data_IF_418469512920
#
_entry.id   IF_418469512920
#
_cell.length_a   1.000
_cell.length_b   1.000
_cell.length_c   1.000
_cell.angle_alpha   90.00
_cell.angle_beta   90.00
_cell.angle_gamma   90.00
#
_symmetry.space_group_name_H-M   'P 1'
#
loop_
_entity.id
_entity.type
_entity.pdbx_description
1 polymer ?
#
# COMPACT_ATOMS: atom_id res chain seq x y z
N UNK A 1 16.76 14.59 -10.81
CA UNK A 1 16.73 13.36 -11.35
C UNK A 1 15.25 12.86 -10.45
N UNK A 2 14.36 12.35 -11.16
CA UNK A 2 12.66 11.95 -10.69
C UNK A 2 12.98 10.18 -10.39
N UNK A 3 12.60 9.72 -9.42
CA UNK A 3 11.83 8.43 -9.37
C UNK A 3 10.48 7.99 -9.54
N UNK A 4 9.99 7.12 -9.39
CA UNK A 4 8.51 6.98 -10.58
C UNK A 4 8.44 5.30 -9.37
N UNK A 5 7.96 4.96 -8.28
CA UNK A 5 7.68 4.06 -7.80
C UNK A 5 6.50 3.35 -8.86
N UNK A 6 6.58 2.07 -9.16
CA UNK A 6 5.66 1.47 -10.48
C UNK A 6 5.79 -0.11 -10.42
N UNK A 7 5.08 -1.01 -10.68
CA UNK A 7 4.60 -2.13 -10.98
C UNK A 7 5.61 -2.34 -12.24
N UNK A 8 6.95 -3.22 -11.39
CA UNK A 8 7.72 -3.59 -12.51
C UNK A 8 6.96 -5.17 -13.51
N UNK A 9 7.12 -4.92 -14.66
CA UNK A 9 6.26 -6.34 -15.28
C UNK A 9 7.51 -7.56 -14.63
N UNK A 10 6.82 -8.78 -14.69
CA UNK A 10 6.77 -10.10 -14.24
C UNK A 10 7.91 -10.45 -15.51
N UNK A 11 8.82 -10.93 -15.14
CA UNK A 11 10.05 -11.26 -16.06
C UNK A 11 10.97 -10.01 -16.65
N UNK A 12 10.85 -8.71 -16.62
CA UNK A 12 11.80 -7.70 -16.65
C UNK A 12 13.39 -8.79 -15.71
N UNK A 13 13.74 -8.44 -16.76
CA UNK A 13 15.56 -8.31 -15.86
C UNK A 13 15.45 -7.46 -15.44
N UNK A 14 16.04 -7.79 -14.07
CA UNK A 14 16.68 -6.66 -12.82
C UNK A 14 17.91 -7.34 -12.55
N UNK A 15 19.08 -6.77 -11.73
CA UNK A 15 19.80 -7.22 -10.53
C UNK A 15 19.14 -6.67 -9.49
N UNK A 16 18.79 -7.54 -8.16
CA UNK A 16 18.30 -7.44 -7.05
C UNK A 16 16.85 -7.39 -7.19
N UNK A 17 15.98 -6.31 -6.26
CA UNK A 17 14.30 -6.06 -6.44
C UNK A 17 14.02 -4.99 -6.92
N UNK A 18 13.67 -5.03 -8.17
CA UNK A 18 12.85 -4.04 -8.75
C UNK A 18 12.17 -3.13 -8.16
N UNK A 19 11.97 -1.92 -7.85
CA UNK A 19 10.99 -1.31 -7.32
C UNK A 19 10.11 -0.10 -8.56
N UNK A 20 10.59 0.45 -9.50
CA UNK A 20 10.26 1.39 -10.29
C UNK A 20 11.27 1.74 -11.34
N UNK A 21 11.07 3.02 -11.52
CA UNK A 21 11.86 3.50 -12.69
C UNK A 21 12.41 5.18 -12.56
N UNK A 22 13.48 5.67 -13.16
CA UNK A 22 13.98 7.02 -13.26
C UNK A 22 13.18 7.82 -14.56
N UNK A 23 12.49 8.67 -14.28
CA UNK A 23 11.92 9.16 -15.33
C UNK A 23 12.12 10.51 -15.38
N UNK A 24 12.05 11.44 -16.62
CA UNK A 24 11.86 13.06 -16.82
C UNK A 24 10.68 13.75 -16.46
N UNK A 25 9.38 12.36 -16.88
CA UNK A 25 8.20 13.16 -17.28
C UNK A 25 7.00 12.58 -15.55
N UNK A 26 5.96 13.71 -15.84
CA UNK A 26 5.04 13.10 -14.81
C UNK A 26 4.24 11.98 -15.22
N UNK A 27 4.48 11.21 -14.60
CA UNK A 27 2.70 10.26 -14.56
C UNK A 27 1.78 10.87 -13.72
N UNK A 28 1.00 10.97 -14.55
CA UNK A 28 -0.51 12.03 -13.88
C UNK A 28 -1.39 10.96 -13.67
N UNK A 29 -1.47 9.98 -13.71
CA UNK A 29 -1.96 8.41 -13.49
C UNK A 29 -1.05 7.39 -13.79
N UNK A 30 -1.46 7.01 -12.65
CA UNK A 30 -0.27 5.52 -12.17
C UNK A 30 -1.67 4.27 -12.83
N UNK A 31 -2.73 4.66 -12.50
CA UNK A 31 -3.85 3.43 -12.86
C UNK A 31 -3.97 2.89 -14.01
N UNK A 32 -3.39 1.67 -14.20
CA UNK A 32 -4.04 0.92 -15.52
C UNK A 32 -2.93 1.74 -16.97
N UNK A 33 -2.13 2.92 -16.48
CA UNK A 33 -0.41 2.93 -17.51
C UNK A 33 0.05 2.05 -17.71
N UNK A 34 0.92 2.28 -19.26
CA UNK A 34 2.09 1.37 -19.43
C UNK A 34 2.97 1.65 -18.09
N UNK A 35 4.36 0.97 -17.98
CA UNK A 35 5.27 1.47 -17.25
C UNK A 35 6.37 2.74 -18.01
N UNK A 36 6.41 3.45 -16.55
CA UNK A 36 7.25 4.35 -17.70
C UNK A 36 8.66 4.09 -18.42
N UNK A 37 8.26 5.39 -19.33
CA UNK A 37 9.66 5.14 -20.03
C UNK A 37 10.87 5.76 -19.15
N UNK A 38 11.99 5.08 -19.03
CA UNK A 38 13.31 5.29 -18.06
C UNK A 38 13.91 3.98 -17.91
N UNK A 39 15.17 4.54 -17.31
CA UNK A 39 16.10 3.10 -16.62
C UNK A 39 15.34 2.73 -15.26
N UNK A 40 15.51 1.87 -15.31
CA UNK A 40 14.93 0.90 -13.89
C UNK A 40 16.01 1.01 -12.99
N UNK A 41 14.95 1.08 -11.62
CA UNK A 41 15.31 1.48 -10.66
C UNK A 41 14.93 0.21 -9.69
N UNK A 42 16.20 -0.48 -9.34
CA UNK A 42 16.36 -1.47 -8.47
C UNK A 42 17.29 -1.42 -6.94
N UNK A 43 17.32 -2.56 -6.42
CA UNK A 43 17.91 -2.69 -4.88
C UNK A 43 18.62 -4.16 -4.68
N UNK A 44 19.91 -3.93 -4.76
CA UNK A 44 20.45 -5.23 -4.02
C UNK A 44 20.74 -4.96 -2.61
N UNK A 45 20.13 -5.89 -2.01
CA UNK A 45 19.76 -5.36 -0.27
C UNK A 45 19.87 -3.64 -0.38
N UNK A 46 20.68 -2.96 0.21
CA UNK A 46 20.53 -1.55 0.37
C UNK A 46 21.48 -0.44 -0.41
N UNK A 47 21.98 -1.27 -1.87
CA UNK A 47 22.36 -0.61 -2.44
C UNK A 47 21.35 -0.23 -3.92
N UNK A 48 21.33 1.05 -3.98
CA UNK A 48 20.56 1.63 -5.29
C UNK A 48 21.44 1.39 -6.07
N UNK A 49 20.16 0.78 -7.63
CA UNK A 49 20.82 0.53 -8.97
C UNK A 49 19.81 0.55 -10.05
N UNK A 50 20.40 1.59 -10.37
CA UNK A 50 19.90 2.30 -12.33
C UNK A 50 20.03 1.30 -13.09
N UNK A 51 19.22 0.31 -13.83
CA UNK A 51 19.80 -0.19 -14.98
C UNK A 51 21.06 -1.15 -14.55
N UNK A 52 20.96 -1.69 -13.54
CA UNK A 52 22.23 -2.64 -12.80
C UNK A 52 23.47 -2.06 -12.42
N UNK A 53 23.09 -0.60 -12.28
CA UNK A 53 24.44 0.27 -12.19
C UNK A 53 24.37 0.69 -10.50
N UNK A 54 25.58 0.77 -9.94
CA UNK A 54 25.32 1.11 -8.10
C UNK A 54 25.46 2.45 -8.49
N UNK A 55 24.03 3.39 -7.49
CA UNK A 55 24.20 4.57 -7.57
C UNK A 55 24.19 4.77 -6.02
N UNK A 56 24.51 6.08 -5.88
CA UNK A 56 24.75 6.53 -3.85
C UNK A 56 23.31 6.93 -4.08
N UNK A 57 22.96 6.44 -3.10
CA UNK A 57 21.30 6.78 -2.54
C UNK A 57 21.23 8.35 -2.39
N UNK A 58 22.39 8.97 -1.45
CA UNK A 58 22.34 10.47 -1.76
C UNK A 58 21.92 11.23 -3.28
N UNK A 59 21.89 10.59 -4.63
CA UNK A 59 22.04 11.30 -5.63
C UNK A 59 20.34 10.92 -5.44
N UNK A 60 19.38 9.97 -5.17
CA UNK A 60 18.33 9.69 -5.08
C UNK A 60 17.24 9.90 -4.41
N UNK A 61 17.95 10.61 -2.69
CA UNK A 61 17.32 9.83 -1.82
C UNK A 61 15.85 11.41 -1.83
N UNK A 62 16.23 12.68 -2.14
CA UNK A 62 15.11 13.33 -2.29
C UNK A 62 14.03 13.45 -3.18
N UNK A 63 14.31 12.96 -4.41
CA UNK A 63 13.21 12.37 -5.57
C UNK A 63 12.67 11.26 -5.10
N UNK A 64 13.42 9.85 -4.53
CA UNK A 64 12.28 8.64 -3.87
C UNK A 64 11.67 9.42 -2.64
N UNK A 65 12.09 10.32 -1.71
CA UNK A 65 11.91 10.79 -0.38
C UNK A 65 10.06 11.69 -1.28
N UNK A 66 9.87 11.88 -2.08
CA UNK A 66 8.82 12.93 -2.56
C UNK A 66 7.66 11.92 -3.26
N UNK A 67 8.65 10.70 -4.02
CA UNK A 67 7.78 10.27 -4.84
C UNK A 67 6.89 8.86 -3.64
N UNK A 68 8.02 8.59 -2.41
CA UNK A 68 7.24 7.32 -1.17
C UNK A 68 6.34 8.39 -0.78
N UNK A 69 6.24 9.71 -0.72
CA UNK A 69 5.23 10.54 0.39
C UNK A 69 4.28 10.24 -1.18
N UNK A 70 4.15 11.10 -2.19
CA UNK A 70 3.02 10.75 -3.40
C UNK A 70 1.93 9.70 -3.45
N UNK A 71 3.08 8.48 -3.49
CA UNK A 71 2.65 7.19 -4.10
C UNK A 71 1.44 7.04 -2.42
N UNK A 72 2.30 6.91 -1.26
CA UNK A 72 1.97 6.54 0.08
C UNK A 72 0.86 7.52 0.78
N UNK A 73 0.49 8.75 -0.10
CA UNK A 73 -0.35 9.85 0.00
C UNK A 73 -1.91 9.37 -0.92
N UNK A 74 -1.36 8.60 -1.87
CA UNK A 74 -2.34 8.03 -2.93
C UNK A 74 -2.83 6.69 -2.53
N UNK A 75 -2.17 6.05 -1.83
CA UNK A 75 -2.79 4.92 -0.89
C UNK A 75 -3.26 4.70 0.53
N UNK A 76 -2.87 5.55 1.23
CA UNK A 76 -2.77 5.94 2.94
C UNK A 76 -3.68 7.11 2.72
N UNK A 77 -3.94 8.16 1.86
CA UNK A 77 -4.17 9.73 2.47
C UNK A 77 -3.51 10.15 3.04
N UNK A 78 -3.54 11.64 3.64
CA UNK A 78 -2.76 13.07 3.51
C UNK A 78 -1.60 11.97 5.08
N UNK A 79 -2.74 11.94 6.25
CA UNK A 79 -2.07 11.04 7.23
C UNK A 79 -1.37 9.47 7.01
N UNK A 80 -0.16 9.22 5.87
CA UNK A 80 -0.39 8.28 5.61
C UNK A 80 0.51 7.20 6.59
N UNK A 81 0.99 8.37 7.80
CA UNK A 81 2.39 7.39 8.13
C UNK A 81 1.81 6.18 9.22
N UNK A 82 0.49 6.57 9.62
CA UNK A 82 -0.05 5.73 11.05
C UNK A 82 -0.06 4.67 9.89
N UNK A 83 -1.23 4.20 9.31
CA UNK A 83 -1.48 3.40 7.93
C UNK A 83 -0.62 2.45 7.72
N UNK A 84 0.66 3.40 7.12
CA UNK A 84 1.25 2.46 6.43
C UNK A 84 2.34 1.74 7.30
N UNK A 85 3.09 2.17 9.11
CA UNK A 85 3.67 1.86 9.54
C UNK A 85 2.03 0.05 10.26
N UNK A 86 1.33 0.50 10.49
CA UNK A 86 0.12 -0.76 10.46
C UNK A 86 0.73 -1.66 9.79
N UNK A 87 0.60 -0.75 8.15
CA UNK A 87 0.48 -2.40 7.06
C UNK A 87 1.88 -2.78 7.06
N UNK A 88 3.13 -2.21 6.95
CA UNK A 88 4.45 -2.51 6.74
C UNK A 88 5.20 -3.15 8.52
N UNK A 89 4.29 -3.03 9.69
CA UNK A 89 4.95 -3.42 10.76
C UNK A 89 6.54 -2.71 11.25
N UNK A 90 6.78 -1.36 10.31
CA UNK A 90 7.64 -0.28 10.81
C UNK A 90 7.00 0.25 11.74
N UNK A 91 8.57 0.41 12.82
CA UNK A 91 7.93 2.01 14.15
C UNK A 91 7.40 3.41 13.28
N UNK A 92 6.80 4.15 13.47
CA UNK A 92 6.38 5.23 12.79
C UNK A 92 7.63 6.41 12.85
N UNK A 93 8.48 6.11 13.76
CA UNK A 93 9.71 6.69 13.76
C UNK A 93 10.52 6.60 12.76
N UNK A 94 10.28 5.52 12.00
CA UNK A 94 11.20 4.76 10.82
C UNK A 94 11.15 5.53 9.72
N UNK A 95 9.64 6.05 9.98
CA UNK A 95 8.86 7.00 8.35
C UNK A 95 8.82 8.29 8.71
N UNK A 96 9.33 8.76 9.85
CA UNK A 96 9.64 10.19 9.18
C UNK A 96 10.44 10.97 8.55
N UNK A 97 10.27 11.96 8.00
CA UNK A 97 11.38 12.56 7.03
C UNK A 97 12.35 12.31 6.58
N UNK A 98 12.93 12.93 7.53
CA UNK A 98 14.77 12.32 7.59
C UNK A 98 14.95 10.94 7.70
N UNK A 99 14.27 10.10 8.63
CA UNK A 99 14.64 8.81 8.20
C UNK A 99 14.46 8.37 6.82
N UNK A 100 13.31 8.71 6.18
CA UNK A 100 12.88 8.30 4.82
C UNK A 100 14.10 8.90 3.86
N UNK A 101 14.27 10.15 4.04
CA UNK A 101 15.46 10.46 3.03
C UNK A 101 17.05 9.71 3.37
N UNK A 102 17.32 9.91 4.70
CA UNK A 102 18.90 9.08 4.39
C UNK A 102 18.73 7.72 4.24
N UNK A 103 17.49 7.14 4.57
CA UNK A 103 17.74 5.63 4.10
C UNK A 103 16.53 4.91 3.23
N UNK A 104 15.90 5.84 2.77
CA UNK A 104 14.66 5.24 2.22
C UNK A 104 13.53 3.93 2.44
N UNK A 105 13.02 3.61 2.26
CA UNK A 105 12.32 2.57 2.68
C UNK A 105 12.92 0.55 2.23
N UNK A 106 12.63 -0.20 3.22
CA UNK A 106 12.98 -1.21 2.43
C UNK A 106 12.23 -1.74 0.88
N UNK A 107 13.23 -2.36 0.00
CA UNK A 107 12.51 -2.03 -1.48
C UNK A 107 11.53 -3.05 -1.76
N UNK A 108 10.76 -4.26 -0.88
CA UNK A 108 9.72 -4.81 -0.98
C UNK A 108 8.50 -3.90 -0.48
N UNK A 109 8.75 -2.91 0.48
CA UNK A 109 7.93 -1.97 0.30
C UNK A 109 7.31 -0.74 -0.51
N UNK A 110 8.91 -0.38 -1.22
CA UNK A 110 8.61 -0.06 -2.05
C UNK A 110 8.22 -0.09 -3.39
N UNK A 111 8.30 -1.38 -3.79
CA UNK A 111 7.54 -2.33 -5.04
C UNK A 111 6.26 -2.57 -4.33
N UNK A 112 5.80 -2.74 -3.24
CA UNK A 112 3.98 -2.88 -2.58
C UNK A 112 3.66 -1.45 -2.44
N UNK A 113 4.48 -0.29 -2.59
CA UNK A 113 3.34 1.02 -2.58
C UNK A 113 3.23 1.43 -3.94
N UNK A 114 4.58 0.68 -4.82
CA UNK A 114 3.77 1.29 -6.04
C UNK A 114 2.82 0.22 -6.61
N UNK A 115 3.06 -0.81 -6.19
CA UNK A 115 2.20 -2.18 -6.94
C UNK A 115 0.50 -1.22 -6.36
N UNK A 116 0.51 -1.08 -5.02
CA UNK A 116 -0.76 -0.52 -4.55
C UNK A 116 -1.20 1.00 -5.13
N UNK A 117 -0.12 1.92 -5.24
CA UNK A 117 -0.66 2.89 -6.03
C UNK A 117 -1.34 2.74 -7.44
N UNK A 118 -0.50 2.31 -7.88
CA UNK A 118 -0.91 1.23 -9.53
C UNK A 118 -2.31 1.22 -9.69
N UNK A 119 -3.37 0.14 -8.64
CA UNK A 119 -4.26 -0.25 -9.05
C UNK A 119 -5.50 0.89 -9.11
N UNK A 120 -6.88 0.15 -9.76
CA UNK A 120 -7.70 1.48 -9.84
C UNK A 120 -8.05 2.19 -9.08
N UNK A 121 -8.45 1.45 -7.60
CA UNK A 121 -9.06 1.69 -6.36
C UNK A 121 -8.11 1.56 -5.21
N UNK A 122 -6.83 3.06 -5.64
CA UNK A 122 -5.67 3.25 -4.46
C UNK A 122 -5.89 3.27 -2.89
N UNK A 123 -7.03 4.10 -3.02
CA UNK A 123 -7.10 3.85 -1.45
C UNK A 123 -8.28 3.18 -0.80
N UNK A 124 -9.39 2.58 -1.55
CA UNK A 124 -9.80 0.98 -1.10
C UNK A 124 -8.45 -0.25 -1.05
N UNK A 125 -7.83 -0.38 -1.94
CA UNK A 125 -6.60 -0.93 -1.37
C UNK A 125 -6.04 -0.66 -0.58
N UNK A 126 -5.47 0.49 -0.15
CA UNK A 126 -5.04 0.99 1.38
C UNK A 126 -5.22 0.64 2.60
N UNK A 127 -7.01 0.79 2.57
CA UNK A 127 -7.78 0.44 3.55
C UNK A 127 -7.57 -1.25 3.88
N UNK A 128 -7.92 -2.15 2.73
CA UNK A 128 -7.56 -3.70 2.51
C UNK A 128 -6.32 -3.71 3.39
N UNK A 129 -5.28 -2.82 2.59
CA UNK A 129 -3.83 -3.26 3.62
C UNK A 129 -3.73 -3.33 5.05
N UNK A 130 -4.44 -2.15 5.48
CA UNK A 130 -5.05 -2.10 6.57
C UNK A 130 -5.40 -3.26 7.31
N UNK A 131 -6.76 -3.54 7.01
CA UNK A 131 -7.93 -4.64 7.29
C UNK A 131 -6.94 -5.36 7.16
N UNK A 132 -6.12 -6.15 6.46
CA UNK A 132 -5.36 -7.07 6.23
C UNK A 132 -4.45 -7.61 7.24
N UNK A 133 -3.78 -6.33 7.99
CA UNK A 133 -2.40 -6.37 8.66
C UNK A 133 -3.04 -6.58 10.16
N UNK A 134 -4.48 -5.88 10.70
CA UNK A 134 -5.13 -5.64 11.55
C UNK A 134 -5.17 -7.38 12.35
N UNK A 135 -5.72 -8.23 10.84
CA UNK A 135 -6.46 -9.44 11.43
C UNK A 135 -4.88 -10.29 11.32
N UNK A 136 -4.04 -9.84 10.90
CA UNK A 136 -2.75 -10.73 10.89
C UNK A 136 -1.88 -10.64 11.90
N UNK A 137 -2.18 -9.67 12.44
CA UNK A 137 -1.45 -9.10 14.09
C UNK A 137 -2.07 -9.97 14.81
N UNK A 138 -3.67 -9.65 15.32
CA UNK A 138 -4.55 -10.79 15.56
C UNK A 138 -4.33 -11.94 15.71
N UNK A 139 -4.41 -12.48 14.32
CA UNK A 139 -4.05 -13.82 13.75
C UNK A 139 -2.58 -14.63 14.67
N UNK A 140 -1.77 -13.79 14.32
CA UNK A 140 -0.34 -13.98 15.35
C UNK A 140 -0.02 -13.98 17.03
N UNK A 141 -0.77 -12.85 17.37
CA UNK A 141 -0.92 -12.96 19.13
C UNK A 141 -2.03 -14.02 19.85
N UNK A 142 -3.27 -14.15 18.83
CA UNK A 142 -4.09 -15.52 19.22
C UNK A 142 -3.51 -16.61 18.90
N UNK A 143 -2.67 -17.07 18.62
CA UNK A 143 -2.19 -18.59 18.34
C UNK A 143 -0.76 -19.19 18.82
N UNK A 144 -0.16 -17.73 19.53
CA UNK A 144 1.27 -18.16 20.32
C UNK A 144 2.24 -18.51 19.77
N UNK A 145 2.13 -18.14 18.21
CA UNK A 145 3.86 -18.76 17.48
C UNK A 145 5.18 -17.30 17.45
N UNK A 146 4.31 -16.74 19.02
CA UNK A 146 6.23 -16.16 19.11
C UNK A 146 6.58 -16.40 20.43
N UNK A 147 7.89 -16.86 20.29
CA UNK A 147 8.72 -17.21 21.50
C UNK A 147 8.97 -15.77 22.06
N UNK A 148 8.87 -15.48 23.52
CA UNK A 148 8.71 -13.92 23.73
C UNK A 148 10.60 -13.49 23.63
N UNK A 149 9.96 -12.77 22.86
CA UNK A 149 11.42 -12.09 22.18
C UNK A 149 11.51 -12.20 20.58
N UNK A 150 11.17 -13.29 20.22
CA UNK A 150 10.84 -12.76 18.69
C UNK A 150 9.68 -12.69 17.51
N UNK A 151 9.68 -11.32 17.20
CA UNK A 151 8.43 -10.81 16.29
C UNK A 151 8.12 -11.81 15.39
N UNK A 152 7.12 -11.10 15.14
CA UNK A 152 6.16 -11.86 14.14
C UNK A 152 6.57 -12.41 13.10
N UNK A 153 7.20 -13.71 12.62
CA UNK A 153 7.81 -14.65 11.50
C UNK A 153 6.81 -14.94 10.29
N UNK A 154 7.27 -15.03 9.30
CA UNK A 154 6.35 -15.60 8.37
C UNK A 154 5.03 -16.80 8.32
N UNK A 155 3.92 -15.60 8.24
CA UNK A 155 3.13 -16.91 8.13
C UNK A 155 2.80 -17.74 7.39
N UNK A 156 2.81 -19.05 8.07
CA UNK A 156 2.84 -20.49 7.63
C UNK A 156 1.74 -20.59 6.45
N UNK A 157 1.64 -21.33 5.50
CA UNK A 157 0.74 -21.88 4.35
C UNK A 157 -0.16 -21.95 5.05
N UNK A 158 -0.75 -22.76 6.13
CA UNK A 158 -2.23 -22.56 6.39
C UNK A 158 -2.61 -21.48 7.30
N UNK A 159 -1.84 -21.05 8.03
CA UNK A 159 -1.98 -19.52 8.63
C UNK A 159 -2.25 -18.23 7.46
N UNK A 160 -1.97 -18.38 6.38
CA UNK A 160 -2.14 -17.89 5.22
C UNK A 160 -3.54 -17.91 4.96
N UNK A 161 -3.92 -19.36 4.46
CA UNK A 161 -4.94 -19.92 4.09
C UNK A 161 -6.56 -19.45 5.26
N UNK A 162 -5.92 -19.50 6.12
CA UNK A 162 -6.95 -19.14 7.24
C UNK A 162 -7.15 -17.87 7.85
N UNK A 163 -6.02 -16.91 7.61
CA UNK A 163 -6.08 -15.60 7.12
C UNK A 163 -6.73 -14.88 6.30
N UNK A 164 -6.80 -16.06 4.99
CA UNK A 164 -8.01 -15.72 3.85
C UNK A 164 -9.21 -15.39 4.04
N UNK A 165 -9.50 -17.09 4.69
CA UNK A 165 -11.04 -17.19 5.06
C UNK A 165 -11.36 -16.49 5.65
N UNK A 166 -10.82 -16.02 6.95
CA UNK A 166 -11.15 -14.41 7.77
C UNK A 166 -11.53 -13.18 7.15
N UNK A 167 -10.86 -12.83 6.09
CA UNK A 167 -10.86 -12.23 6.00
C UNK A 167 -11.64 -11.86 4.52
N UNK A 168 -12.01 -12.82 3.85
CA UNK A 168 -13.55 -13.23 3.28
C UNK A 168 -15.08 -13.44 4.12
N UNK A 169 -14.87 -13.89 5.03
CA UNK A 169 -15.78 -13.83 5.72
C UNK A 169 -16.43 -11.64 6.49
N UNK A 170 -15.42 -11.20 7.13
CA UNK A 170 -15.38 -10.28 7.26
C UNK A 170 -15.62 -9.20 6.08
N UNK A 171 -15.35 -9.21 4.96
CA UNK A 171 -15.73 -8.60 3.55
C UNK A 171 -16.98 -8.76 3.13
N UNK A 172 -17.49 -10.56 3.04
CA UNK A 172 -19.07 -10.36 3.06
C UNK A 172 -19.96 -9.90 4.19
N UNK A 173 -19.53 -9.81 6.00
CA UNK A 173 -20.14 -9.01 6.47
C UNK A 173 -20.12 -8.17 6.25
N UNK A 174 -19.23 -7.10 6.26
CA UNK A 174 -19.10 -5.82 5.48
C UNK A 174 -19.85 -5.39 4.55
N UNK A 175 -19.63 -6.02 3.65
CA UNK A 175 -20.50 -5.71 2.30
C UNK A 175 -22.28 -5.66 2.62
N UNK A 176 -22.64 -6.91 3.56
CA UNK A 176 -23.80 -6.80 3.98
C UNK A 176 -24.62 -5.37 4.91
N UNK A 177 -23.54 -4.89 5.78
CA UNK A 177 -23.95 -4.00 6.42
C UNK A 177 -23.92 -2.46 5.48
N UNK A 178 -23.07 -2.50 4.77
CA UNK A 178 -23.43 -1.19 3.82
C UNK A 178 -24.50 -1.36 2.86
N UNK A 179 -24.93 -2.72 2.62
CA UNK A 179 -26.43 -3.09 1.67
C UNK A 179 -27.24 -2.39 2.28
N UNK A 180 -27.56 -2.78 3.62
CA UNK A 180 -28.61 -2.32 4.63
C UNK A 180 -28.52 -0.97 4.93
N UNK A 181 -27.53 -0.75 5.01
CA UNK A 181 -27.43 0.96 5.37
C UNK A 181 -28.01 2.30 4.28
N UNK A 182 -27.45 1.76 3.25
CA UNK A 182 -27.57 1.99 1.98
C UNK A 182 -29.00 1.93 1.72
N UNK A 183 -29.79 1.02 1.26
CA UNK A 183 -31.65 0.32 1.95
C UNK A 183 -32.20 1.31 2.89
N UNK A 184 -32.26 1.28 3.78
CA UNK A 184 -32.42 2.52 4.88
C UNK A 184 -32.55 3.50 4.74
N UNK A 185 -31.51 4.09 4.66
CA UNK A 185 -31.03 5.40 3.78
C UNK A 185 -31.98 5.96 2.25
N UNK A 186 -31.84 4.93 1.44
CA UNK A 186 -32.80 5.29 0.19
C UNK A 186 -34.22 5.41 0.69
N UNK A 187 -34.52 4.08 1.55
CA UNK A 187 -36.24 4.50 2.12
C UNK A 187 -36.86 5.76 3.10
N UNK A 188 -35.44 5.86 3.32
CA UNK A 188 -35.84 7.24 4.48
C UNK A 188 -35.85 8.36 3.40
N UNK A 189 -34.97 8.66 2.51
CA UNK A 189 -35.42 10.06 1.20
C UNK A 189 -36.36 9.83 0.59
N UNK A 190 -36.69 8.46 0.13
CA UNK A 190 -38.43 8.72 -0.60
C UNK A 190 -39.62 8.86 0.42
N UNK A 191 -39.46 8.48 1.82
CA UNK A 191 -40.48 8.89 2.77
C UNK A 191 -40.60 10.52 3.01
N UNK A 192 -39.37 11.07 3.10
CA UNK A 192 -38.93 12.13 3.39
C UNK A 192 -39.93 12.73 2.14
N UNK A 193 -39.41 12.78 0.78
CA UNK A 193 -39.75 13.11 -0.53
C UNK A 193 -41.49 12.90 -0.63
N UNK A 194 -42.25 12.26 -0.75
CA UNK A 194 -43.26 11.56 -0.28
C UNK A 194 -44.27 13.00 0.36
N UNK A 195 -43.65 12.93 1.93
CA UNK A 195 -44.18 13.98 2.45
C UNK A 195 -44.35 15.54 2.63
N UNK A 196 -43.24 15.79 1.59
CA UNK A 196 -43.07 16.95 0.88
C UNK A 196 -44.11 17.14 -0.27
N UNK A 197 -44.54 16.02 -0.84
CA UNK A 197 -45.22 16.51 -2.08
C UNK A 197 -46.53 16.14 -1.06
N UNK A 198 -47.20 15.70 -0.46
CA UNK A 198 -48.08 15.59 0.09
C UNK A 198 -48.90 17.25 0.98
N UNK A 199 -47.40 17.80 1.35
CA UNK A 199 -47.79 18.81 2.41
C UNK A 199 -47.76 20.09 0.97
N UNK A 200 -47.65 20.31 -0.14
CA UNK A 200 -47.75 21.23 -1.17
C UNK A 200 -49.51 21.01 -2.08
#
# INVERSE_FOLDING_TARGET
MRVTLYPVPAGTPAVGHAVGYVSGSPISNLAGSPPPAGPLLSYESRQALIDGQPVDHAEIAEALHLEIERVAKRVFGPDFVGPLSLASGLNVRSLARGRLISHGLPAPLLDMLGRAAATPHPRATGYMLQAVAYLWDEHVNSHGMGEPGQGPGPLSAQGREALGQRCEEILDRALGMVAAMQGEAAAARARTAVLKATLR
#
